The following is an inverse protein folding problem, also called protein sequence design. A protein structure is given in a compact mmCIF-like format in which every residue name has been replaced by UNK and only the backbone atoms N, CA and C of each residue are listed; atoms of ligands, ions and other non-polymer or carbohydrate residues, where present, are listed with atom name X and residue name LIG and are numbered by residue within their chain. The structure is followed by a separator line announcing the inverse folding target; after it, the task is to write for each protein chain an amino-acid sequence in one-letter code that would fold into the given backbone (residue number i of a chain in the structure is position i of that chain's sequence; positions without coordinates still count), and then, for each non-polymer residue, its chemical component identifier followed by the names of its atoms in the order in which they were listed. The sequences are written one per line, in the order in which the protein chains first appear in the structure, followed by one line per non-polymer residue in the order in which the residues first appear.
data_IF_988229497891
#
_entry.id   IF_988229497891
#
_cell.length_a   1.000
_cell.length_b   1.000
_cell.length_c   1.000
_cell.angle_alpha   90.00
_cell.angle_beta   90.00
_cell.angle_gamma   90.00
#
_symmetry.space_group_name_H-M   'P 1'
#
loop_
_entity.id
_entity.type
_entity.pdbx_description
1 polymer ?
#
# COMPACT_ATOMS: atom_id res chain seq x y z
N UNK A 1 -2.97 -34.44 -25.09
CA UNK A 1 -3.22 -33.69 -24.01
C UNK A 1 -2.58 -32.20 -23.90
N UNK A 2 -4.08 -31.42 -23.86
CA UNK A 2 -3.88 -29.87 -24.35
C UNK A 2 -3.11 -29.06 -23.54
N UNK A 3 -2.64 -28.39 -24.11
CA UNK A 3 -2.06 -27.05 -23.53
C UNK A 3 -3.12 -26.02 -22.85
N UNK A 4 -3.39 -26.03 -21.59
CA UNK A 4 -4.01 -24.83 -21.06
C UNK A 4 -2.95 -23.63 -20.73
N UNK A 5 -3.65 -22.81 -21.98
CA UNK A 5 -3.08 -21.11 -21.94
C UNK A 5 -4.24 -20.39 -21.28
N UNK A 6 -3.90 -20.24 -19.97
CA UNK A 6 -4.35 -19.26 -19.07
C UNK A 6 -4.33 -17.78 -19.85
N UNK A 7 -5.65 -17.34 -20.01
CA UNK A 7 -5.38 -16.09 -21.06
C UNK A 7 -5.11 -15.49 -19.95
N UNK A 8 -4.78 -14.30 -19.27
CA UNK A 8 -4.82 -13.13 -18.53
C UNK A 8 -5.12 -11.73 -19.64
N UNK A 9 -6.37 -11.92 -18.90
CA UNK A 9 -7.35 -10.62 -19.80
C UNK A 9 -6.53 -9.52 -19.63
N UNK A 10 -6.23 -8.82 -21.15
CA UNK A 10 -5.86 -7.46 -20.77
C UNK A 10 -6.30 -6.57 -20.07
N UNK A 11 -5.66 -6.10 -19.13
CA UNK A 11 -6.29 -4.87 -18.70
C UNK A 11 -5.45 -3.33 -18.87
N UNK A 12 -5.62 -2.02 -19.53
CA UNK A 12 -5.21 -1.05 -19.84
C UNK A 12 -4.45 -1.00 -18.83
N UNK A 13 -3.22 -1.13 -18.70
CA UNK A 13 -2.53 -0.71 -17.06
C UNK A 13 -2.56 1.07 -16.53
N UNK A 14 -3.61 1.18 -16.00
CA UNK A 14 -2.96 2.08 -14.61
C UNK A 14 -1.73 0.94 -14.05
N UNK A 15 -0.96 1.48 -13.78
CA UNK A 15 0.00 0.70 -13.15
C UNK A 15 -0.42 0.97 -11.30
N UNK A 16 -1.65 0.87 -10.91
CA UNK A 16 -1.75 0.87 -9.62
C UNK A 16 -1.82 -0.35 -9.51
N UNK A 17 -1.26 -0.46 -8.26
CA UNK A 17 -1.06 -2.12 -7.38
C UNK A 17 -1.50 -1.47 -6.22
N UNK A 18 -2.06 -2.37 -5.58
CA UNK A 18 -2.86 -2.11 -4.12
C UNK A 18 -2.12 -3.67 -3.02
N UNK A 19 -1.96 -2.96 -1.59
CA UNK A 19 -1.38 -3.65 -0.95
C UNK A 19 -2.52 -3.31 0.74
N UNK A 20 -2.38 -4.60 1.51
CA UNK A 20 -2.87 -4.76 3.17
C UNK A 20 -1.94 -4.45 3.82
N UNK A 21 -1.68 -3.56 4.53
CA UNK A 21 -0.68 -3.47 5.87
C UNK A 21 -1.23 -3.19 6.90
N UNK A 22 -0.60 -3.38 8.61
CA UNK A 22 -0.82 -2.90 9.46
C UNK A 22 0.29 -1.59 9.94
N UNK A 23 -0.30 -0.35 10.13
CA UNK A 23 0.70 0.73 10.57
C UNK A 23 1.10 0.47 11.82
N UNK A 24 2.93 0.73 11.70
CA UNK A 24 3.42 0.50 12.74
C UNK A 24 3.94 2.01 13.61
N UNK A 25 3.76 2.64 12.57
CA UNK A 25 4.05 4.14 12.69
C UNK A 25 3.98 4.95 12.18
N UNK A 26 3.35 6.58 12.51
CA UNK A 26 2.94 7.82 11.94
C UNK A 26 3.64 8.62 11.85
N UNK A 27 4.56 9.08 11.33
CA UNK A 27 5.58 10.32 10.87
C UNK A 27 5.02 11.83 10.44
N UNK A 28 3.87 11.74 10.49
CA UNK A 28 3.22 12.79 9.74
C UNK A 28 3.92 12.79 8.10
N UNK A 29 4.50 12.62 7.50
CA UNK A 29 5.17 12.79 6.62
C UNK A 29 5.42 11.13 5.70
N UNK A 30 5.39 10.22 6.33
CA UNK A 30 4.96 8.92 5.93
C UNK A 30 4.77 7.88 7.48
N UNK A 31 4.28 6.50 6.42
CA UNK A 31 3.43 5.75 7.39
C UNK A 31 4.76 4.88 7.76
N UNK A 32 5.15 4.10 8.56
CA UNK A 32 5.68 2.76 8.88
C UNK A 32 4.76 2.43 8.47
N UNK A 33 4.64 1.02 7.92
CA UNK A 33 3.91 -0.34 7.97
C UNK A 33 4.63 -1.67 7.41
N UNK A 34 4.13 -2.76 8.13
CA UNK A 34 4.16 -4.12 7.55
C UNK A 34 2.81 -4.39 7.06
N UNK A 35 3.24 -5.09 5.83
CA UNK A 35 2.70 -5.82 5.01
C UNK A 35 2.12 -7.12 5.35
N UNK A 36 0.35 -7.42 5.15
CA UNK A 36 -0.39 -8.75 5.74
C UNK A 36 0.59 -9.59 5.31
N UNK A 37 0.13 -10.83 5.73
CA UNK A 37 1.18 -12.33 5.37
C UNK A 37 0.49 -12.24 4.13
N UNK A 38 1.26 -13.15 2.77
CA UNK A 38 0.97 -13.22 1.23
C UNK A 38 0.61 -12.18 0.96
N UNK A 39 0.99 -10.86 1.35
CA UNK A 39 1.71 -9.61 0.46
C UNK A 39 2.60 -10.24 -0.71
N UNK A 40 2.36 -9.54 -1.83
CA UNK A 40 3.74 -9.65 -2.69
C UNK A 40 4.63 -8.53 -2.14
N UNK A 41 4.26 -7.47 -1.71
CA UNK A 41 5.59 -6.84 -1.17
C UNK A 41 6.49 -7.08 0.25
N UNK A 42 6.16 -8.40 0.68
CA UNK A 42 6.71 -8.48 1.63
C UNK A 42 7.88 -9.56 0.68
N UNK A 43 7.89 -9.57 -0.48
CA UNK A 43 9.28 -9.90 -1.22
C UNK A 43 10.28 -9.00 -1.21
N UNK A 44 10.14 -7.77 -0.95
CA UNK A 44 10.79 -6.51 -0.76
C UNK A 44 11.51 -6.46 0.68
N UNK A 45 10.29 -6.30 1.26
CA UNK A 45 10.65 -6.02 3.16
C UNK A 45 9.46 -6.22 3.92
N UNK A 46 9.63 -6.60 5.27
CA UNK A 46 8.55 -6.64 6.10
C UNK A 46 8.34 -5.46 6.74
N UNK A 47 9.17 -4.16 6.42
CA UNK A 47 9.07 -2.79 6.91
C UNK A 47 8.97 -2.16 5.68
N UNK A 48 7.79 -1.05 5.47
CA UNK A 48 7.91 -0.34 4.25
C UNK A 48 7.35 1.03 4.60
N UNK A 49 8.42 1.93 4.13
CA UNK A 49 7.81 3.23 4.76
C UNK A 49 6.87 3.74 3.41
N UNK A 50 5.85 4.62 3.59
CA UNK A 50 5.10 4.84 2.61
C UNK A 50 4.83 6.52 2.66
N UNK A 51 5.45 7.19 2.03
CA UNK A 51 5.12 8.67 1.71
C UNK A 51 4.11 9.08 1.34
N UNK A 52 3.36 9.85 1.97
CA UNK A 52 1.99 10.29 1.80
C UNK A 52 1.59 11.82 1.54
N UNK A 53 2.84 12.38 0.64
CA UNK A 53 2.55 13.46 -0.23
C UNK A 53 1.85 12.88 -1.20
N UNK A 54 1.09 14.08 -1.60
CA UNK A 54 0.10 14.32 -2.62
C UNK A 54 -1.50 12.84 -3.12
N UNK A 55 -1.34 12.27 -1.42
CA UNK A 55 -2.25 11.32 -0.96
C UNK A 55 -3.34 11.81 -0.83
N UNK A 56 -4.51 10.44 -1.20
CA UNK A 56 -5.80 10.47 -1.18
C UNK A 56 -5.86 9.92 0.56
N UNK A 57 -6.34 10.49 1.39
CA UNK A 57 -6.57 9.63 2.84
C UNK A 57 -7.92 9.81 3.53
N UNK A 58 -8.45 8.36 3.05
CA UNK A 58 -9.78 8.00 3.29
C UNK A 58 -9.69 7.36 4.84
N UNK A 59 -11.20 7.05 4.98
CA UNK A 59 -12.06 5.74 5.96
C UNK A 59 -12.40 5.18 5.13
N UNK A 60 -12.91 3.92 5.36
CA UNK A 60 -13.90 2.81 4.72
C UNK A 60 -15.07 3.39 4.28
N UNK A 61 -15.68 4.58 4.72
CA UNK A 61 -16.92 5.06 4.61
C UNK A 61 -16.56 5.93 3.45
N UNK A 62 -15.53 6.28 2.73
CA UNK A 62 -14.97 7.46 2.02
C UNK A 62 -15.15 8.59 2.38
N UNK A 63 -15.18 8.57 4.15
CA UNK A 63 -14.91 10.38 4.38
C UNK A 63 -13.54 10.63 4.22
N UNK A 64 -13.15 11.63 4.08
CA UNK A 64 -11.48 12.38 3.98
C UNK A 64 -11.43 12.12 5.43
N UNK A 65 -9.81 11.84 5.62
CA UNK A 65 -9.23 11.69 7.13
C UNK A 65 -7.79 12.85 7.28
N UNK A 66 -7.54 13.46 8.02
CA UNK A 66 -6.03 13.63 8.22
C UNK A 66 -5.38 12.58 8.01
N UNK A 67 -3.79 12.70 7.99
CA UNK A 67 -2.40 11.98 8.46
C UNK A 67 -3.07 11.74 9.81
N UNK A 68 -3.05 12.71 10.78
CA UNK A 68 -3.21 12.50 12.07
C UNK A 68 -4.20 11.06 12.66
N UNK A 69 -4.91 10.53 12.16
CA UNK A 69 -5.87 9.76 12.27
C UNK A 69 -5.29 8.48 12.50
N UNK A 70 -4.46 8.14 11.20
CA UNK A 70 -3.66 7.13 11.34
C UNK A 70 -2.86 6.61 12.62
N UNK A 71 -2.85 5.52 13.31
CA UNK A 71 -2.50 4.82 14.52
C UNK A 71 -1.75 3.61 14.41
N UNK A 72 -0.88 3.57 15.33
CA UNK A 72 -0.13 1.96 15.32
C UNK A 72 -1.25 0.83 15.55
N UNK A 73 -0.77 -0.20 15.31
CA UNK A 73 -2.43 -1.23 15.08
C UNK A 73 -3.25 -1.22 14.24
N UNK A 74 -3.45 0.19 13.44
CA UNK A 74 -4.52 -0.55 12.40
C UNK A 74 -4.42 -0.75 10.97
N UNK A 75 -5.28 -1.34 10.28
CA UNK A 75 -5.36 -2.14 8.97
C UNK A 75 -5.22 -0.85 8.31
N UNK A 76 -4.70 -0.29 7.43
CA UNK A 76 -4.64 0.01 6.07
C UNK A 76 -4.76 -0.03 4.56
N UNK A 77 -5.19 -0.29 4.09
CA UNK A 77 -4.95 -0.75 2.45
C UNK A 77 -4.65 0.64 1.37
N UNK A 78 -3.15 0.74 0.84
CA UNK A 78 -2.14 1.38 0.23
C UNK A 78 -2.56 0.94 -1.40
N UNK A 79 -2.76 2.27 -2.27
CA UNK A 79 -2.53 2.20 -3.53
C UNK A 79 -1.34 3.33 -4.31
N UNK A 80 -0.78 2.33 -4.82
CA UNK A 80 0.80 3.29 -5.56
C UNK A 80 1.18 2.47 -6.91
N UNK A 81 2.27 3.31 -7.04
CA UNK A 81 2.40 3.20 -8.53
C UNK A 81 3.35 1.85 -8.83
N UNK A 82 3.34 0.80 -8.09
CA UNK A 82 4.02 -0.52 -8.62
C UNK A 82 5.84 -0.38 -7.69
N UNK A 83 6.01 0.72 -7.38
CA UNK A 83 7.56 1.49 -7.30
C UNK A 83 8.11 0.93 -5.97
N UNK A 84 8.86 0.20 -5.61
CA UNK A 84 9.51 0.44 -4.54
C UNK A 84 11.19 0.18 -4.32
N UNK A 85 11.64 1.18 -3.54
CA UNK A 85 13.23 1.39 -3.41
C UNK A 85 13.84 0.21 -2.28
N UNK A 86 14.55 -0.95 -3.43
CA UNK A 86 15.16 -1.99 -2.24
C UNK A 86 15.56 -1.29 -1.48
N UNK A 87 15.77 -0.94 -0.02
CA UNK A 87 15.89 -0.65 1.38
C UNK A 87 16.06 -1.38 2.49
N UNK A 88 16.07 -0.82 3.80
CA UNK A 88 15.70 -1.58 5.32
C UNK A 88 15.52 -0.30 5.82
N UNK A 89 14.08 0.41 6.35
CA UNK A 89 13.36 0.06 5.87
C UNK A 89 12.81 0.30 3.71
N UNK A 90 12.22 -0.68 3.29
CA UNK A 90 11.87 -0.67 1.92
C UNK A 90 11.05 0.78 1.74
N UNK A 91 10.93 1.83 0.54
CA UNK A 91 10.12 3.16 0.54
C UNK A 91 9.32 2.75 -0.65
N UNK A 92 8.14 3.28 -0.52
CA UNK A 92 7.60 4.13 -1.75
C UNK A 92 7.24 5.55 -1.48
N UNK A 93 7.48 6.04 -2.52
CA UNK A 93 7.80 7.56 -2.73
C UNK A 93 6.23 7.96 -3.48
N UNK A 94 5.52 7.17 -3.66
CA UNK A 94 4.58 7.43 -5.06
C UNK A 94 3.15 7.01 -4.65
N UNK A 95 2.34 6.91 -3.22
CA UNK A 95 1.36 6.36 -2.78
C UNK A 95 0.38 7.54 -3.74
N UNK A 96 -0.90 6.73 -4.00
CA UNK A 96 -1.55 7.36 -4.23
C UNK A 96 -2.94 7.68 -3.35
N UNK A 97 -3.48 6.80 -2.78
CA UNK A 97 -4.35 6.95 -1.98
C UNK A 97 -4.17 5.86 -0.94
N UNK A 98 -4.29 5.83 0.64
CA UNK A 98 -4.32 5.15 2.05
C UNK A 98 -5.95 5.24 2.33
N UNK A 99 -6.09 3.83 2.43
CA UNK A 99 -7.51 3.91 3.10
C UNK A 99 -7.58 3.00 4.39
N UNK A 100 -8.11 3.49 5.59
CA UNK A 100 -8.10 3.08 6.54
C UNK A 100 -9.44 1.96 7.29
N UNK A 101 -8.95 0.47 6.82
CA UNK A 101 -9.95 -0.22 6.93
C UNK A 101 -10.94 -0.21 8.28
N UNK A 102 -10.06 -0.32 9.57
CA UNK A 102 -10.77 0.14 10.38
C UNK A 102 -11.53 -1.55 11.31
#
# INVERSE_FOLDING_TARGET
MTTFFVACVGQEKNNEVVFVATVLENKETHLLVEPVEGSAELSSADKIMVYVQDTTLLHSNDNSIAIGDFKAGQLVEITYNGAIAESYPAQIHTCYQINLLN
#
